data_IF_162403768509
#
_entry.id   IF_162403768509
#
_cell.length_a   1.000
_cell.length_b   1.000
_cell.length_c   1.000
_cell.angle_alpha   90.00
_cell.angle_beta   90.00
_cell.angle_gamma   90.00
#
_symmetry.space_group_name_H-M   'P 1'
#
loop_
_entity.id
_entity.type
_entity.pdbx_description
1 polymer ?
#
# COMPACT_ATOMS: atom_id res chain seq x y z
N UNK A 1 -23.16 10.24 8.77
CA UNK A 1 -23.13 8.90 7.84
C UNK A 1 -24.11 9.05 6.99
N UNK A 2 -24.40 8.83 5.76
CA UNK A 2 -25.60 8.56 5.28
C UNK A 2 -25.78 7.16 5.18
N UNK A 3 -27.24 6.84 4.47
CA UNK A 3 -27.82 5.33 4.24
C UNK A 3 -26.65 5.33 2.51
N UNK A 4 -26.26 6.16 1.93
CA UNK A 4 -25.83 6.03 0.48
C UNK A 4 -24.56 5.46 1.09
N UNK A 5 -23.62 6.44 1.93
CA UNK A 5 -22.67 6.08 2.13
C UNK A 5 -22.27 4.48 2.87
N UNK A 6 -23.09 4.41 3.80
CA UNK A 6 -22.97 3.26 4.17
C UNK A 6 -23.06 1.43 3.50
N UNK A 7 -23.98 2.22 2.26
CA UNK A 7 -24.21 0.59 1.36
C UNK A 7 -22.75 1.13 0.09
N UNK A 8 -22.34 1.87 0.07
CA UNK A 8 -21.44 2.30 -0.87
C UNK A 8 -20.36 1.74 0.01
N UNK A 9 -19.59 1.93 1.46
CA UNK A 9 -18.50 0.93 2.03
C UNK A 9 -19.23 -0.13 2.21
N UNK A 10 -19.60 -0.92 2.38
CA UNK A 10 -20.73 -2.26 2.24
C UNK A 10 -20.02 -3.01 1.12
N UNK A 11 -20.42 -2.22 -0.14
CA UNK A 11 -20.16 -3.00 -1.71
C UNK A 11 -18.36 -2.84 -1.71
N UNK A 12 -17.81 -1.71 -1.19
CA UNK A 12 -16.18 -1.60 -1.20
C UNK A 12 -15.55 -2.94 -0.33
N UNK A 13 -16.18 -2.76 0.91
CA UNK A 13 -15.76 -4.34 1.95
C UNK A 13 -16.46 -5.32 1.41
N UNK A 14 -17.06 -5.61 1.07
CA UNK A 14 -17.37 -6.95 -0.11
C UNK A 14 -16.41 -7.14 -1.24
N UNK A 15 -16.32 -6.23 -1.90
CA UNK A 15 -15.60 -6.53 -3.28
C UNK A 15 -13.82 -6.12 -2.86
N UNK A 16 -13.18 -6.00 -1.52
CA UNK A 16 -12.13 -5.78 -0.99
C UNK A 16 -11.66 -7.45 -0.78
N UNK A 17 -12.37 -8.10 0.27
CA UNK A 17 -12.64 -9.70 0.66
C UNK A 17 -12.75 -10.47 -0.44
N UNK A 18 -13.02 -10.39 -1.63
CA UNK A 18 -13.04 -10.87 -3.05
C UNK A 18 -12.02 -10.51 -3.35
N UNK A 19 -11.46 -9.42 -3.71
CA UNK A 19 -10.03 -9.33 -4.58
C UNK A 19 -8.56 -9.32 -3.72
N UNK A 20 -9.20 -9.49 -2.41
CA UNK A 20 -7.76 -10.10 -1.91
C UNK A 20 -7.94 -11.34 -1.52
N UNK A 21 -9.08 -12.35 -1.48
CA UNK A 21 -8.54 -14.30 -2.02
C UNK A 21 -8.48 -14.56 -3.24
N UNK A 22 -8.38 -13.63 -4.52
CA UNK A 22 -8.99 -14.00 -5.64
C UNK A 22 -8.34 -12.80 -6.25
N UNK A 23 -7.93 -13.27 -7.45
CA UNK A 23 -6.89 -11.71 -9.05
C UNK A 23 -8.20 -10.95 -8.99
N UNK A 24 -8.16 -9.71 -8.94
CA UNK A 24 -8.77 -8.96 -9.63
C UNK A 24 -9.45 -9.09 -10.85
N UNK A 25 -8.74 -9.74 -11.72
CA UNK A 25 -9.01 -9.89 -13.35
C UNK A 25 -9.96 -11.10 -13.03
N UNK A 26 -10.20 -12.10 -12.32
CA UNK A 26 -10.82 -13.05 -12.24
C UNK A 26 -12.21 -12.27 -11.23
N UNK A 27 -12.47 -11.67 -10.58
CA UNK A 27 -13.46 -11.41 -9.90
C UNK A 27 -14.49 -10.27 -10.65
N UNK A 28 -15.79 -10.71 -11.07
CA UNK A 28 -16.54 -9.92 -11.83
C UNK A 28 -17.63 -8.96 -10.83
N UNK A 29 -18.28 -7.86 -11.70
CA UNK A 29 -19.35 -7.17 -10.42
C UNK A 29 -20.57 -8.22 -10.25
N UNK A 30 -20.54 -9.02 -11.25
CA UNK A 30 -22.15 -10.05 -11.17
C UNK A 30 -21.54 -11.35 -9.40
N UNK A 31 -20.25 -11.51 -9.38
CA UNK A 31 -19.79 -12.21 -8.07
C UNK A 31 -19.95 -11.42 -7.41
N UNK A 32 -19.20 -10.23 -7.08
CA UNK A 32 -19.53 -9.31 -6.02
C UNK A 32 -20.80 -8.58 -5.64
N UNK A 33 -22.11 -8.79 -6.81
CA UNK A 33 -23.12 -8.53 -6.49
C UNK A 33 -24.31 -10.03 -5.19
N UNK A 34 -23.31 -11.39 -6.22
CA UNK A 34 -24.23 -12.57 -5.71
C UNK A 34 -23.70 -12.64 -4.21
N UNK A 35 -22.32 -11.89 -3.57
CA UNK A 35 -22.03 -11.96 -2.13
C UNK A 35 -22.49 -11.13 -1.24
N UNK A 36 -22.54 -10.12 -2.37
CA UNK A 36 -23.56 -8.42 -1.62
C UNK A 36 -25.14 -8.47 -0.98
N UNK A 37 -25.70 -9.42 -2.14
CA UNK A 37 -26.89 -9.05 -2.14
C UNK A 37 -27.33 -7.81 -2.73
N UNK A 38 -26.64 -6.88 -3.48
CA UNK A 38 -26.92 -5.73 -3.89
C UNK A 38 -27.11 -5.40 -5.25
N UNK A 39 -27.94 -5.84 -6.15
CA UNK A 39 -27.80 -6.07 -7.65
C UNK A 39 -26.80 -5.13 -8.49
N UNK A 40 -26.82 -5.68 -9.56
CA UNK A 40 -25.64 -5.36 -10.02
C UNK A 40 -25.56 -3.72 -10.87
N UNK A 41 -27.10 -3.77 -10.97
CA UNK A 41 -27.29 -2.29 -11.62
C UNK A 41 -27.01 -1.00 -10.33
N UNK A 42 -27.56 -1.39 -8.81
CA UNK A 42 -27.08 -0.59 -7.95
C UNK A 42 -25.76 -0.33 -8.12
N UNK A 43 -24.78 -1.80 -8.25
CA UNK A 43 -23.20 -1.11 -8.03
C UNK A 43 -22.95 -0.56 -8.58
N UNK A 44 -22.82 0.09 -10.26
CA UNK A 44 -22.84 0.47 -11.22
C UNK A 44 -23.39 1.98 -11.22
N UNK A 45 -24.60 2.04 -10.45
CA UNK A 45 -25.17 3.82 -9.71
C UNK A 45 -24.03 3.85 -9.08
N UNK A 46 -22.99 3.13 -8.58
CA UNK A 46 -22.31 3.86 -7.35
C UNK A 46 -20.95 3.92 -7.72
N UNK A 47 -20.42 3.50 -8.76
CA UNK A 47 -18.90 2.85 -9.24
C UNK A 47 -19.31 3.24 -11.06
N UNK A 48 -19.71 3.09 -11.62
CA UNK A 48 -20.14 3.68 -12.78
C UNK A 48 -19.31 2.30 -14.05
N UNK A 49 -18.05 1.96 -13.34
CA UNK A 49 -17.69 0.85 -13.74
C UNK A 49 -16.92 -0.19 -12.69
N UNK A 50 -16.32 -1.59 -13.05
CA UNK A 50 -15.17 -1.99 -12.19
C UNK A 50 -13.64 -1.37 -12.27
N UNK A 51 -13.41 -0.39 -12.80
CA UNK A 51 -12.21 0.08 -12.28
C UNK A 51 -12.24 1.36 -11.21
N UNK A 52 -13.56 1.87 -11.43
CA UNK A 52 -13.70 2.96 -9.85
C UNK A 52 -14.09 2.08 -8.97
N UNK A 53 -14.81 0.59 -8.81
CA UNK A 53 -14.86 -0.14 -7.84
C UNK A 53 -13.21 -0.66 -6.86
N UNK A 54 -12.58 -0.64 -7.81
CA UNK A 54 -10.92 -1.25 -7.72
C UNK A 54 -10.30 -0.11 -7.15
N UNK A 55 -10.42 0.90 -7.75
CA UNK A 55 -9.81 2.02 -7.12
C UNK A 55 -10.39 2.39 -5.79
N UNK A 56 -11.89 2.22 -5.84
CA UNK A 56 -12.12 2.81 -4.45
C UNK A 56 -11.39 1.33 -3.36
N UNK A 57 -11.29 0.50 -3.78
CA UNK A 57 -11.07 -0.98 -2.60
C UNK A 57 -8.95 -0.44 -2.38
N UNK A 58 -8.80 0.14 -3.51
CA UNK A 58 -7.32 0.44 -2.98
C UNK A 58 -7.32 1.67 -2.42
N UNK A 59 -8.30 2.64 -2.56
CA UNK A 59 -8.51 3.52 -0.93
C UNK A 59 -8.55 3.40 0.03
N UNK A 60 -9.22 2.30 0.33
CA UNK A 60 -9.80 1.34 1.09
C UNK A 60 -8.77 1.08 2.14
N UNK A 61 -7.60 0.06 0.90
CA UNK A 61 -6.44 -0.53 1.77
C UNK A 61 -5.54 0.27 2.45
N UNK A 62 -5.15 1.57 1.21
CA UNK A 62 -4.47 2.66 1.90
C UNK A 62 -4.87 2.69 3.58
N UNK A 63 -6.18 3.14 3.91
CA UNK A 63 -6.78 3.37 4.89
C UNK A 63 -6.58 2.96 5.92
N UNK A 64 -6.56 1.83 5.79
CA UNK A 64 -6.10 0.42 6.67
C UNK A 64 -4.98 0.44 6.93
N UNK A 65 -4.22 0.78 6.02
CA UNK A 65 -2.43 0.75 6.51
C UNK A 65 -2.25 2.15 7.09
N UNK A 66 -2.91 2.63 7.05
CA UNK A 66 -2.56 4.28 7.96
C UNK A 66 -3.15 4.25 8.82
N UNK A 67 -4.39 2.99 9.70
CA UNK A 67 -4.53 3.04 11.09
C UNK A 67 -3.19 2.52 12.22
N UNK A 68 -2.57 1.71 11.39
CA UNK A 68 -0.85 1.01 11.92
C UNK A 68 -0.27 2.41 12.50
N UNK A 69 -0.22 2.10 13.80
CA UNK A 69 0.57 3.10 14.58
C UNK A 69 1.96 2.90 14.15
N UNK A 70 2.38 4.38 13.83
CA UNK A 70 3.88 3.75 13.64
C UNK A 70 4.53 4.88 14.57
N UNK A 71 3.76 5.96 15.42
CA UNK A 71 4.62 6.67 16.62
C UNK A 71 4.39 5.71 17.69
N UNK A 72 5.48 6.08 18.23
CA UNK A 72 5.67 5.60 19.85
C UNK A 72 6.71 7.14 20.48
N UNK A 73 5.74 7.50 21.02
CA UNK A 73 6.13 9.20 21.79
C UNK A 73 7.33 9.11 22.29
N UNK A 74 7.86 8.12 22.79
CA UNK A 74 9.40 7.86 22.99
C UNK A 74 10.45 7.50 22.50
N UNK A 75 10.33 7.18 21.28
CA UNK A 75 11.30 7.08 20.15
C UNK A 75 11.72 7.92 18.98
N UNK A 76 13.32 8.02 19.04
CA UNK A 76 13.98 9.17 18.07
C UNK A 76 13.34 9.53 16.95
N UNK A 77 13.73 10.23 16.20
CA UNK A 77 13.10 10.39 14.19
C UNK A 77 13.89 9.16 13.85
N UNK A 78 14.83 8.24 13.81
CA UNK A 78 15.07 7.44 12.90
C UNK A 78 14.53 6.53 13.32
N UNK A 79 14.18 5.98 14.62
CA UNK A 79 13.35 4.68 15.00
C UNK A 79 12.18 4.56 14.64
N UNK A 80 11.34 5.78 14.24
CA UNK A 80 9.98 6.40 13.77
C UNK A 80 10.60 6.15 12.22
N UNK A 81 11.41 6.26 11.59
CA UNK A 81 11.89 6.23 9.86
C UNK A 81 12.12 4.47 10.01
N UNK A 82 12.70 3.96 10.84
CA UNK A 82 12.78 2.71 10.88
C UNK A 82 11.80 1.53 10.70
N UNK A 83 10.60 2.23 11.95
CA UNK A 83 9.07 1.46 12.17
C UNK A 83 8.56 1.85 10.54
N UNK A 84 8.70 3.45 9.93
CA UNK A 84 8.19 3.12 8.57
C UNK A 84 8.79 2.33 7.56
N UNK A 85 9.75 2.44 7.18
CA UNK A 85 9.97 1.25 6.16
C UNK A 85 9.98 -0.18 7.15
N UNK A 86 9.85 -0.73 8.32
CA UNK A 86 9.35 -2.02 8.69
C UNK A 86 7.80 -2.26 8.38
N UNK A 87 7.16 -1.09 8.14
CA UNK A 87 5.74 -1.42 7.09
C UNK A 87 5.87 -2.64 5.82
N UNK A 88 6.46 -2.13 5.15
CA UNK A 88 6.47 -3.12 3.73
C UNK A 88 6.77 -4.31 4.16
N UNK A 89 7.90 -4.71 5.66
CA UNK A 89 7.91 -6.34 5.75
C UNK A 89 6.71 -6.77 6.19
N UNK A 90 5.94 -5.80 7.44
CA UNK A 90 4.85 -6.16 8.40
C UNK A 90 3.74 -6.71 6.89
N UNK A 91 3.53 -5.86 6.27
CA UNK A 91 2.83 -5.64 5.02
C UNK A 91 2.60 -7.27 4.22
N UNK A 92 4.09 -7.49 4.08
CA UNK A 92 4.62 -8.33 3.13
C UNK A 92 4.54 -9.98 4.17
N UNK A 93 4.41 -9.94 5.31
CA UNK A 93 4.56 -11.00 5.98
C UNK A 93 2.80 -11.70 6.22
N UNK A 94 2.49 -10.39 7.22
CA UNK A 94 1.03 -10.40 7.26
C UNK A 94 0.06 -10.14 6.45
N UNK A 95 0.09 -9.43 5.38
CA UNK A 95 -1.01 -9.43 4.51
C UNK A 95 -0.47 -9.21 3.07
N UNK A 96 -0.20 -10.38 2.81
CA UNK A 96 0.85 -11.10 1.27
C UNK A 96 -0.83 -10.69 0.25
N UNK A 97 -1.64 -10.86 0.60
CA UNK A 97 -2.61 -10.63 -0.56
C UNK A 97 -3.00 -9.18 -0.73
N UNK A 98 -2.47 -8.65 0.33
CA UNK A 98 -2.90 -7.17 0.06
C UNK A 98 -0.95 -6.26 -1.43
N UNK A 99 0.30 -7.06 -1.00
CA UNK A 99 0.92 -7.07 -2.22
C UNK A 99 0.84 -7.69 -3.22
N UNK A 100 0.07 -8.26 -3.70
CA UNK A 100 -0.64 -9.01 -4.78
C UNK A 100 -1.33 -8.34 -5.32
N UNK A 101 -2.65 -8.02 -4.48
CA UNK A 101 -3.66 -6.76 -5.16
C UNK A 101 -2.87 -5.52 -5.88
N UNK A 102 -1.98 -4.97 -5.12
CA UNK A 102 -1.51 -3.48 -5.01
C UNK A 102 -0.61 -4.08 -6.48
N UNK A 103 0.44 -4.71 -6.63
CA UNK A 103 1.00 -5.65 -8.28
C UNK A 103 0.04 -5.38 -9.42
N UNK A 104 -0.99 -6.53 -8.89
CA UNK A 104 -2.10 -6.38 -10.08
C UNK A 104 -2.91 -5.43 -10.41
N UNK A 105 -3.32 -4.24 -9.43
CA UNK A 105 -3.78 -3.42 -9.71
C UNK A 105 -2.86 -2.05 -10.44
N UNK A 106 -1.71 -1.38 -10.18
CA UNK A 106 -0.53 -1.07 -10.36
C UNK A 106 -0.58 -1.17 -12.12
N UNK A 107 -0.27 -2.79 -12.85
CA UNK A 107 0.06 -2.72 -14.26
C UNK A 107 -1.55 -2.86 -14.98
N UNK A 108 -2.87 -3.02 -13.91
CA UNK A 108 -4.10 -3.31 -14.84
C UNK A 108 -4.58 -2.15 -14.78
N UNK A 109 -4.69 -1.15 -13.81
CA UNK A 109 -5.74 -0.40 -13.61
C UNK A 109 -5.02 1.01 -13.38
N UNK A 110 -3.86 0.86 -12.62
CA UNK A 110 -3.45 2.72 -12.28
C UNK A 110 -3.53 4.06 -13.82
N UNK A 111 -3.18 2.90 -14.93
CA UNK A 111 -3.14 3.44 -16.04
C UNK A 111 -4.89 4.34 -16.49
N UNK A 112 -5.62 3.35 -16.14
CA UNK A 112 -7.17 3.55 -16.64
C UNK A 112 -7.66 3.93 -15.45
N UNK A 113 -7.54 5.01 -14.01
CA UNK A 113 -8.09 5.34 -13.34
C UNK A 113 -8.50 6.96 -14.23
N UNK A 114 -9.26 7.33 -14.08
CA UNK A 114 -9.98 8.87 -14.82
C UNK A 114 -9.43 9.66 -14.05
N UNK A 115 -9.72 11.32 -14.09
CA UNK A 115 -8.87 12.33 -13.92
C UNK A 115 -8.93 12.70 -12.05
N UNK A 116 -10.01 12.34 -11.95
CA UNK A 116 -10.98 12.33 -10.31
C UNK A 116 -10.38 11.60 -9.10
N UNK A 117 -10.08 10.36 -9.92
CA UNK A 117 -9.88 9.20 -9.05
C UNK A 117 -8.49 9.04 -8.91
N UNK A 118 -7.74 9.74 -10.05
CA UNK A 118 -6.61 9.37 -9.70
C UNK A 118 -5.97 10.69 -8.74
N UNK A 119 -6.61 11.84 -8.75
CA UNK A 119 -6.34 12.92 -7.87
C UNK A 119 -6.81 12.75 -6.39
N UNK A 120 -7.58 11.62 -6.04
CA UNK A 120 -7.91 11.16 -4.59
C UNK A 120 -6.55 10.03 -4.66
N UNK A 121 -6.25 9.19 -5.35
CA UNK A 121 -5.38 7.90 -5.21
C UNK A 121 -3.77 8.79 -4.93
N UNK A 122 -3.97 9.66 -5.45
CA UNK A 122 -2.40 10.67 -5.51
C UNK A 122 -2.25 11.26 -4.19
N UNK A 123 -2.98 12.08 -4.23
CA UNK A 123 -3.59 12.87 -2.51
C UNK A 123 -3.19 11.78 -1.21
N UNK A 124 -3.69 10.36 -1.86
CA UNK A 124 -4.26 9.66 -0.57
C UNK A 124 -2.52 9.27 -0.38
N UNK A 125 -1.17 8.99 -1.33
CA UNK A 125 -0.13 8.33 -1.03
C UNK A 125 0.72 10.05 -0.81
N UNK A 126 0.38 10.80 -0.80
CA UNK A 126 0.75 12.37 0.17
C UNK A 126 0.97 12.37 1.26
N UNK A 127 0.09 11.37 1.64
CA UNK A 127 0.35 10.94 3.40
C UNK A 127 0.80 10.70 4.44
N UNK A 128 1.53 9.81 3.53
CA UNK A 128 2.56 8.65 3.42
C UNK A 128 4.18 9.63 3.31
N UNK A 129 4.01 10.25 2.77
CA UNK A 129 5.61 11.36 2.55
C UNK A 129 5.37 12.34 3.66
N UNK A 130 4.55 13.04 4.06
CA UNK A 130 4.36 13.94 5.08
C UNK A 130 4.51 13.25 6.41
N UNK A 131 3.80 12.47 6.58
CA UNK A 131 4.58 11.16 7.79
C UNK A 131 5.87 10.85 7.56
N UNK A 132 6.65 10.95 6.57
CA UNK A 132 7.67 10.21 6.59
C UNK A 132 8.80 11.84 7.15
N UNK A 133 8.69 12.78 6.18
CA UNK A 133 9.32 13.90 6.62
C UNK A 133 9.06 14.63 7.95
N UNK A 134 7.89 14.14 8.60
CA UNK A 134 7.76 14.46 10.19
C UNK A 134 8.63 13.96 10.59
N UNK A 135 8.61 12.39 10.95
CA UNK A 135 10.08 11.78 11.05
C UNK A 135 11.42 11.74 10.83
N UNK A 136 11.73 12.29 9.60
CA UNK A 136 12.80 13.37 9.09
C UNK A 136 13.29 14.54 10.15
N UNK A 137 11.96 15.37 10.04
CA UNK A 137 12.30 16.71 10.96
C UNK A 137 12.85 16.06 12.16
N UNK A 138 11.70 15.17 12.93
CA UNK A 138 12.44 14.74 14.33
C UNK A 138 13.90 14.23 14.47
N UNK A 139 14.37 13.37 13.82
CA UNK A 139 15.35 12.96 13.69
C UNK A 139 16.17 13.90 13.49
N UNK A 140 16.75 15.29 12.60
CA UNK A 140 17.41 15.74 12.56
C UNK A 140 17.73 16.82 13.87
N UNK A 141 16.19 16.97 14.68
CA UNK A 141 16.03 18.19 15.61
C UNK A 141 16.90 17.06 16.59
N UNK A 142 16.63 16.11 16.92
CA UNK A 142 17.28 14.89 17.82
C UNK A 142 18.84 14.51 17.45
N UNK A 143 18.90 14.79 16.81
CA UNK A 143 20.20 14.32 16.26
C UNK A 143 20.62 12.75 15.69
N UNK A 144 19.14 12.29 15.92
CA UNK A 144 19.64 10.24 15.54
C UNK A 144 19.79 10.54 13.84
N UNK A 145 19.36 11.62 13.53
CA UNK A 145 19.57 11.80 11.56
C UNK A 145 20.30 12.69 11.17
N UNK A 146 21.21 12.29 10.17
CA UNK A 146 21.84 12.90 9.10
C UNK A 146 20.53 13.80 7.87
N UNK A 147 21.11 15.18 7.84
CA UNK A 147 20.96 15.62 6.76
C UNK A 147 21.68 14.92 5.30
N UNK A 148 20.94 14.77 4.32
CA UNK A 148 21.00 14.56 2.84
C UNK A 148 20.47 15.56 1.71
N UNK A 149 21.31 15.21 0.77
CA UNK A 149 21.17 16.39 -0.01
C UNK A 149 19.92 16.49 -0.70
N UNK A 150 19.02 15.41 -0.92
CA UNK A 150 17.62 15.32 -1.39
C UNK A 150 16.68 14.39 -0.67
N UNK A 151 16.14 14.74 0.51
CA UNK A 151 15.01 14.32 1.00
C UNK A 151 14.16 13.53 0.17
N UNK A 152 13.64 14.10 -0.53
CA UNK A 152 12.67 13.77 -1.58
C UNK A 152 12.81 12.66 -2.76
N UNK A 153 13.83 12.60 -2.73
CA UNK A 153 14.50 11.53 -3.79
C UNK A 153 14.90 10.59 -3.51
N UNK A 154 15.75 10.66 -2.13
CA UNK A 154 15.43 9.39 -1.38
C UNK A 154 14.06 8.74 -0.95
N UNK A 155 13.26 9.60 -0.67
CA UNK A 155 11.87 9.01 -0.35
C UNK A 155 11.84 8.19 -0.93
N UNK A 156 10.96 8.69 -1.99
CA UNK A 156 11.13 8.14 -3.47
C UNK A 156 11.56 7.25 -4.02
N UNK A 157 13.13 7.05 -4.13
CA UNK A 157 14.00 5.69 -4.36
C UNK A 157 13.95 4.69 -3.51
N UNK A 158 13.47 4.86 -2.04
CA UNK A 158 13.42 3.94 -1.24
C UNK A 158 12.15 2.93 -0.86
N UNK A 159 11.23 3.92 -1.25
CA UNK A 159 10.04 2.95 -0.94
C UNK A 159 9.44 2.79 -2.19
N UNK A 160 9.73 3.42 -3.38
CA UNK A 160 9.63 2.39 -4.81
C UNK A 160 10.31 0.84 -4.81
N UNK A 161 11.39 1.11 -4.22
CA UNK A 161 12.31 -0.44 -4.17
C UNK A 161 11.95 -1.29 -3.29
N UNK A 162 11.34 -0.47 -2.11
CA UNK A 162 10.56 -1.65 -1.36
C UNK A 162 9.36 -2.40 -1.61
N UNK A 163 8.33 -1.10 -2.09
CA UNK A 163 7.40 -1.83 -2.48
C UNK A 163 7.61 -2.99 -3.84
N UNK A 164 8.56 -2.35 -5.24
CA UNK A 164 8.44 -3.50 -5.81
C UNK A 164 9.20 -4.95 -5.43
N UNK A 165 10.10 -4.60 -4.36
CA UNK A 165 10.98 -6.09 -4.17
C UNK A 165 9.82 -6.62 -3.15
N UNK A 166 8.90 -6.38 -2.50
CA UNK A 166 7.85 -6.76 -2.19
C UNK A 166 6.61 -6.98 -2.93
N UNK A 167 6.74 -6.38 -4.15
CA UNK A 167 5.50 -6.97 -5.26
C UNK A 167 6.01 -8.53 -6.05
N UNK A 168 7.53 -8.16 -6.21
CA UNK A 168 8.52 -9.47 -6.71
C UNK A 168 8.31 -10.68 -5.98
N UNK A 169 8.27 -10.46 -5.09
CA UNK A 169 8.58 -11.77 -4.02
C UNK A 169 7.37 -12.00 -3.39
N UNK A 170 6.38 -11.65 -3.42
CA UNK A 170 5.19 -11.89 -2.96
C UNK A 170 3.97 -12.76 -4.67
N UNK A 171 4.65 -12.68 -5.85
CA UNK A 171 3.95 -12.97 -6.63
C UNK A 171 4.92 -13.85 -7.53
N UNK A 172 5.88 -14.39 -6.93
CA UNK A 172 7.41 -15.12 -7.15
C UNK A 172 6.63 -16.35 -6.89
N UNK A 173 6.21 -17.27 -7.75
CA UNK A 173 5.76 -18.61 -7.97
C UNK A 173 6.75 -19.28 -8.40
N UNK A 174 7.87 -18.10 -8.96
CA UNK A 174 8.44 -18.69 -10.04
C UNK A 174 9.81 -19.80 -9.86
N UNK A 175 9.63 -20.94 -10.79
CA UNK A 175 10.17 -21.98 -10.80
C UNK A 175 11.98 -21.60 -10.21
N UNK A 176 12.38 -20.75 -10.76
CA UNK A 176 13.28 -20.20 -10.29
C UNK A 176 14.44 -20.16 -8.91
N UNK A 177 15.55 -20.80 -9.39
CA UNK A 177 16.33 -21.31 -7.93
C UNK A 177 16.40 -20.04 -7.48
N UNK A 178 17.22 -18.93 -8.05
CA UNK A 178 17.73 -17.82 -7.37
C UNK A 178 16.49 -16.93 -6.58
N UNK A 179 15.62 -16.97 -6.64
CA UNK A 179 14.16 -16.96 -6.06
C UNK A 179 14.07 -17.30 -4.73
N UNK A 180 14.62 -18.96 -4.64
CA UNK A 180 14.93 -19.30 -3.41
C UNK A 180 15.90 -19.53 -2.80
N UNK A 181 17.18 -18.71 -3.24
CA UNK A 181 18.60 -18.60 -2.88
C UNK A 181 18.53 -17.97 -1.62
N UNK A 182 17.83 -16.76 -1.00
CA UNK A 182 17.69 -16.74 -0.01
C UNK A 182 16.31 -15.87 0.56
N UNK A 183 16.38 -16.08 1.83
CA UNK A 183 15.33 -16.07 3.00
C UNK A 183 14.21 -14.54 2.68
N UNK A 184 13.06 -14.30 1.35
CA UNK A 184 12.32 -13.34 1.09
C UNK A 184 12.23 -12.03 2.09
N UNK A 185 11.90 -12.19 3.61
CA UNK A 185 12.20 -11.64 4.23
C UNK A 185 13.00 -10.47 4.65
N UNK A 186 14.41 -11.71 4.89
CA UNK A 186 15.65 -11.17 5.26
C UNK A 186 16.17 -10.22 4.15
N UNK A 187 15.52 -10.10 2.74
CA UNK A 187 16.12 -9.67 1.87
C UNK A 187 15.33 -8.15 1.73
N UNK A 188 14.13 -7.90 2.30
CA UNK A 188 13.58 -7.07 2.83
C UNK A 188 14.15 -6.15 4.00
N UNK A 189 14.15 -6.77 4.78
CA UNK A 189 14.96 -5.97 5.96
C UNK A 189 16.49 -5.91 5.64
N UNK A 190 17.11 -6.23 4.83
CA UNK A 190 18.33 -5.83 4.00
C UNK A 190 18.60 -4.54 4.06
N UNK A 191 17.19 -4.50 2.56
CA UNK A 191 17.21 -3.10 1.68
C UNK A 191 17.16 -2.17 2.57
N UNK A 192 15.97 -2.47 3.64
CA UNK A 192 15.67 -1.57 4.88
C UNK A 192 17.14 -0.86 5.52
N UNK A 193 17.78 -1.64 5.91
CA UNK A 193 18.99 -1.51 6.93
C UNK A 193 19.75 -1.01 5.76
N UNK A 194 20.15 -1.16 4.64
CA UNK A 194 20.78 -0.05 3.66
C UNK A 194 20.28 0.93 3.58
N UNK A 195 18.77 1.73 3.71
CA UNK A 195 17.95 2.83 3.71
C UNK A 195 18.55 3.50 5.34
N UNK A 196 18.58 2.85 6.16
CA UNK A 196 18.71 3.30 7.18
C UNK A 196 19.58 4.02 8.02
N UNK A 197 21.41 2.92 7.13
CA UNK A 197 22.28 3.40 7.36
C UNK A 197 22.75 4.90 6.64
N UNK A 198 22.19 5.29 5.41
CA UNK A 198 22.13 6.45 4.88
C UNK A 198 21.82 7.25 5.30
N UNK A 199 20.71 7.16 6.30
CA UNK A 199 19.86 8.28 7.54
C UNK A 199 20.87 8.56 8.75
N UNK A 200 21.26 7.07 9.23
CA UNK A 200 21.84 7.41 10.26
C UNK A 200 22.81 8.55 10.82
N UNK A 201 22.85 9.45 11.83
CA UNK A 201 23.84 10.04 12.37
C UNK A 201 25.14 9.25 13.15
#
# INVERSE_FOLDING_TARGET
MSFKDLKRDYIVETAKKLFLSSSISEITIKDISAVSGIGEATIYRYFSNKENLVTAVSLSLQKDILKIKFEDSNSSGLENIQNFFNLFRNIFVEHKEYVKFIAEFDIVYLNKIENKENRQYSLSLDVFYDLFIKFYNQGLKDKSVKEVEDIKLFYYTSTHSLLELCKKLASSNTGLKQDKAVDRVKEIEYLTSLFISVLKA
#
